data_IF_249482543478
#
_entry.id   IF_249482543478
#
_cell.length_a   1.000
_cell.length_b   1.000
_cell.length_c   1.000
_cell.angle_alpha   90.00
_cell.angle_beta   90.00
_cell.angle_gamma   90.00
#
_symmetry.space_group_name_H-M   'P 1'
#
loop_
_entity.id
_entity.type
_entity.pdbx_description
1 polymer ?
#
# COMPACT_ATOMS: atom_id res chain seq x y z
N UNK A 1 -25.33 -12.18 28.16
CA UNK A 1 -24.86 -11.47 27.34
C UNK A 1 -23.21 -11.03 26.82
N UNK A 2 -23.24 -11.45 25.80
CA UNK A 2 -22.17 -11.57 25.19
C UNK A 2 -21.01 -10.42 25.37
N UNK A 3 -19.68 -10.43 25.51
CA UNK A 3 -18.75 -9.59 25.83
C UNK A 3 -18.55 -8.49 24.36
N UNK A 4 -18.54 -7.02 24.82
CA UNK A 4 -18.08 -5.89 23.62
C UNK A 4 -16.77 -6.20 23.53
N UNK A 5 -16.75 -6.73 22.33
CA UNK A 5 -15.54 -7.11 21.51
C UNK A 5 -14.97 -5.62 21.00
N UNK A 6 -14.21 -5.03 22.13
CA UNK A 6 -13.56 -3.98 21.25
C UNK A 6 -12.73 -3.50 20.14
N UNK A 7 -12.24 -4.66 20.01
CA UNK A 7 -11.34 -4.82 18.57
C UNK A 7 -11.81 -5.52 17.80
N UNK A 8 -12.97 -5.70 17.46
CA UNK A 8 -13.55 -6.61 16.22
C UNK A 8 -13.52 -5.76 14.97
N UNK A 9 -12.81 -4.54 14.64
CA UNK A 9 -11.87 -4.02 13.61
C UNK A 9 -10.33 -3.63 13.23
N UNK A 10 -10.06 -3.86 14.98
CA UNK A 10 -8.31 -3.65 15.05
C UNK A 10 -7.50 -4.86 14.63
N UNK A 11 -8.17 -6.16 15.13
CA UNK A 11 -7.38 -7.49 15.45
C UNK A 11 -7.39 -7.63 13.61
N UNK A 12 -8.53 -7.60 12.54
CA UNK A 12 -8.03 -7.98 11.46
C UNK A 12 -7.04 -6.87 10.85
N UNK A 13 -7.36 -5.36 10.77
CA UNK A 13 -6.68 -3.83 10.65
C UNK A 13 -4.74 -4.54 10.73
N UNK A 14 -4.93 -5.21 12.28
CA UNK A 14 -3.37 -5.27 12.31
C UNK A 14 -3.11 -6.83 11.54
N UNK A 15 -3.66 -8.10 11.76
CA UNK A 15 -3.69 -8.83 10.99
C UNK A 15 -3.36 -8.52 9.67
N UNK A 16 -3.72 -7.43 8.68
CA UNK A 16 -3.33 -7.23 7.34
C UNK A 16 -2.07 -6.31 7.53
N UNK A 17 -2.15 -5.64 8.30
CA UNK A 17 -0.77 -4.88 8.15
C UNK A 17 0.11 -5.81 8.40
N UNK A 18 0.16 -6.26 9.27
CA UNK A 18 1.61 -7.42 9.82
C UNK A 18 1.71 -8.30 8.83
N UNK A 19 0.68 -9.14 7.77
CA UNK A 19 0.79 -9.51 6.77
C UNK A 19 1.46 -8.96 5.47
N UNK A 20 1.28 -7.23 5.29
CA UNK A 20 2.07 -6.47 3.79
C UNK A 20 3.32 -6.57 5.30
N UNK A 21 3.78 -5.92 6.08
CA UNK A 21 4.88 -6.14 6.93
C UNK A 21 5.62 -6.90 6.73
N UNK A 22 5.39 -8.27 7.17
CA UNK A 22 6.01 -9.39 6.61
C UNK A 22 6.28 -9.90 5.30
N UNK A 23 5.60 -9.32 3.78
CA UNK A 23 5.88 -9.38 2.92
C UNK A 23 7.16 -8.30 2.70
N UNK A 24 6.97 -6.86 2.91
CA UNK A 24 7.63 -6.30 2.57
C UNK A 24 9.16 -6.38 3.45
N UNK A 25 9.35 -7.28 4.68
CA UNK A 25 10.48 -7.89 5.14
C UNK A 25 10.94 -8.55 4.16
N UNK A 26 10.41 -9.44 3.93
CA UNK A 26 10.49 -11.05 2.98
C UNK A 26 11.26 -10.39 1.65
N UNK A 27 10.46 -9.53 1.30
CA UNK A 27 11.40 -8.99 -0.12
C UNK A 27 12.81 -7.73 -0.04
N UNK A 28 12.91 -7.16 1.38
CA UNK A 28 14.07 -6.60 1.25
C UNK A 28 15.02 -7.20 2.00
N UNK A 29 14.91 -8.88 2.30
CA UNK A 29 16.10 -9.52 2.54
C UNK A 29 17.44 -9.34 1.21
N UNK A 30 18.56 -9.37 1.50
CA UNK A 30 19.75 -9.43 0.58
C UNK A 30 19.81 -10.96 -0.12
N UNK A 31 18.97 -11.69 0.47
CA UNK A 31 19.63 -13.06 0.26
C UNK A 31 18.41 -13.74 -0.47
N UNK A 32 17.45 -13.31 -0.70
CA UNK A 32 16.12 -13.43 -1.77
C UNK A 32 15.58 -12.07 -2.18
N UNK A 33 16.61 -11.38 -2.47
CA UNK A 33 15.81 -10.13 -3.33
C UNK A 33 15.61 -10.76 -4.63
N UNK A 34 14.77 -10.61 -4.94
CA UNK A 34 13.89 -10.81 -6.60
C UNK A 34 14.24 -9.46 -7.24
N UNK A 35 14.67 -9.07 -8.52
CA UNK A 35 14.84 -8.48 -9.17
C UNK A 35 13.89 -7.01 -8.56
N UNK A 36 14.08 -5.89 -8.75
CA UNK A 36 13.58 -4.98 -7.91
C UNK A 36 12.25 -4.69 -8.77
N UNK A 37 12.38 -4.78 -10.57
CA UNK A 37 11.18 -5.21 -11.48
C UNK A 37 10.15 -5.91 -11.20
N UNK A 38 10.12 -6.82 -10.64
CA UNK A 38 9.42 -7.84 -9.79
C UNK A 38 8.50 -7.95 -8.75
N UNK A 39 8.98 -7.01 -7.79
CA UNK A 39 8.20 -6.32 -6.73
C UNK A 39 7.42 -5.59 -6.87
N UNK A 40 6.31 -6.01 -6.08
CA UNK A 40 4.76 -5.95 -5.90
C UNK A 40 4.59 -4.00 -5.43
N UNK A 41 6.31 -3.85 -4.29
CA UNK A 41 6.01 -2.43 -3.87
C UNK A 41 6.28 -1.45 -5.24
N UNK A 42 6.88 -1.87 -6.23
CA UNK A 42 7.33 -1.26 -7.42
C UNK A 42 5.87 -0.68 -8.22
N UNK A 43 5.14 -2.09 -8.62
CA UNK A 43 4.06 -1.79 -9.05
C UNK A 43 3.10 -0.58 -7.94
N UNK A 44 3.02 -1.21 -6.91
CA UNK A 44 2.12 0.29 -6.03
C UNK A 44 2.47 1.63 -6.07
N UNK A 45 4.21 1.70 -6.43
CA UNK A 45 4.81 3.07 -5.86
C UNK A 45 4.29 3.34 -7.62
N UNK A 46 4.33 2.55 -8.98
CA UNK A 46 3.69 3.29 -10.19
C UNK A 46 2.33 3.83 -10.42
N UNK A 47 1.54 2.41 -9.82
CA UNK A 47 0.20 2.90 -9.41
C UNK A 47 0.02 4.43 -8.79
N UNK A 48 0.50 4.62 -7.97
CA UNK A 48 0.70 5.90 -6.82
C UNK A 48 1.09 7.25 -7.77
N UNK A 49 2.45 7.18 -8.04
CA UNK A 49 2.59 8.07 -9.23
C UNK A 49 1.83 8.53 -10.40
N UNK A 50 0.78 7.32 -10.81
CA UNK A 50 0.45 7.31 -12.18
C UNK A 50 -1.00 8.40 -11.61
N UNK A 51 -1.88 7.72 -10.16
CA UNK A 51 -2.95 8.30 -9.22
C UNK A 51 -3.14 9.69 -9.25
N UNK A 52 -1.03 10.22 -9.05
CA UNK A 52 -0.97 11.53 -8.56
C UNK A 52 -0.78 12.73 -9.80
N UNK A 53 -0.52 12.05 -10.56
CA UNK A 53 -0.75 12.75 -11.60
C UNK A 53 -1.64 13.04 -12.46
N UNK A 54 -2.65 12.00 -12.37
CA UNK A 54 -3.63 12.51 -12.97
C UNK A 54 -4.26 13.67 -11.88
N UNK A 55 -4.21 13.50 -10.75
CA UNK A 55 -4.82 14.57 -9.69
C UNK A 55 -4.12 16.21 -10.47
N UNK A 56 -2.83 16.06 -10.54
CA UNK A 56 -2.32 16.90 -11.22
C UNK A 56 -2.89 17.30 -12.31
N UNK A 57 -2.70 16.72 -13.18
CA UNK A 57 -3.17 16.80 -14.62
C UNK A 57 -4.82 17.79 -14.40
N UNK A 58 -5.81 16.97 -13.49
CA UNK A 58 -7.11 17.24 -13.20
C UNK A 58 -6.93 19.25 -12.85
N UNK A 59 -6.34 19.17 -11.33
CA UNK A 59 -5.82 20.58 -11.02
C UNK A 59 -5.35 21.43 -12.28
N UNK A 60 -4.37 21.32 -13.17
CA UNK A 60 -4.36 22.55 -13.97
C UNK A 60 -5.35 22.88 -15.11
N UNK A 61 -6.11 21.36 -15.33
CA UNK A 61 -7.05 21.46 -16.33
C UNK A 61 -8.23 22.62 -15.46
N UNK A 62 -8.55 22.48 -14.81
CA UNK A 62 -9.22 23.29 -13.44
C UNK A 62 -9.10 24.69 -13.32
N UNK A 63 -7.87 24.96 -13.82
CA UNK A 63 -7.21 26.58 -13.39
C UNK A 63 -7.47 27.32 -14.60
N UNK A 64 -7.24 26.60 -16.13
CA UNK A 64 -7.33 27.27 -17.08
C UNK A 64 -8.87 27.24 -17.65
N UNK A 65 -9.87 27.00 -17.23
CA UNK A 65 -11.08 26.98 -17.05
C UNK A 65 -12.00 28.73 -16.83
#
# INVERSE_FOLDING_TARGET
MPPVLLSRGLDPLLGVFTGVLAYYLYETHPRTGLPQEQRLMELARWKFDKWRQEKLAQEDSTVDA
#
